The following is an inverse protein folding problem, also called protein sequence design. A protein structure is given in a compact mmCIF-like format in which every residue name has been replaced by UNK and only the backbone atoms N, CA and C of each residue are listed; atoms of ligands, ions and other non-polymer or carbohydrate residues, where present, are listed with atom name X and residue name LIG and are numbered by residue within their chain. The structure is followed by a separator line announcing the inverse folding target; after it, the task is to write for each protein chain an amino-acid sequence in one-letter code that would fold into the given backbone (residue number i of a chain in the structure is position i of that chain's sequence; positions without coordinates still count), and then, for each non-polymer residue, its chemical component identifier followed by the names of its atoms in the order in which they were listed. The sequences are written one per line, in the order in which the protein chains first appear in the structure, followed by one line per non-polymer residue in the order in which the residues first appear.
data_IF_187386272933
#
_entry.id   IF_187386272933
#
_cell.length_a   1.000
_cell.length_b   1.000
_cell.length_c   1.000
_cell.angle_alpha   90.00
_cell.angle_beta   90.00
_cell.angle_gamma   90.00
#
_symmetry.space_group_name_H-M   'P 1'
#
loop_
_entity.id
_entity.type
_entity.pdbx_description
1 polymer ?
#
# COMPACT_ATOMS: atom_id res chain seq x y z
N UNK A 1 32.09 -7.59 3.73
CA UNK A 1 32.16 -6.84 2.32
C UNK A 1 31.29 -5.73 2.38
N UNK A 2 30.72 -4.85 2.55
CA UNK A 2 29.76 -4.03 2.15
C UNK A 2 29.83 -4.02 -0.10
N UNK A 3 28.37 -4.01 -0.13
CA UNK A 3 28.19 -4.35 -1.47
C UNK A 3 28.52 -2.53 -2.18
N UNK A 4 29.47 -2.90 -3.12
CA UNK A 4 29.98 -1.54 -3.67
C UNK A 4 28.67 -1.45 -4.76
N UNK A 5 27.63 -0.85 -4.09
CA UNK A 5 26.73 -0.29 -5.24
C UNK A 5 27.31 0.58 -6.40
N UNK A 6 27.06 0.46 -7.58
CA UNK A 6 28.53 1.64 -8.71
C UNK A 6 27.34 2.68 -8.83
N UNK A 7 26.18 2.63 -8.17
CA UNK A 7 25.22 4.06 -8.13
C UNK A 7 24.70 4.34 -6.47
N UNK A 8 24.90 5.56 -6.10
CA UNK A 8 24.14 5.53 -4.90
C UNK A 8 23.01 5.19 -5.21
N UNK A 9 22.07 4.66 -4.65
CA UNK A 9 20.47 4.61 -4.70
C UNK A 9 19.80 5.98 -4.80
N UNK A 10 19.93 6.63 -5.34
CA UNK A 10 19.20 7.91 -5.20
C UNK A 10 17.62 7.72 -5.86
N UNK A 11 16.72 7.88 -4.79
CA UNK A 11 15.70 7.45 -5.14
C UNK A 11 14.98 8.36 -6.37
N UNK A 12 14.55 7.58 -7.37
CA UNK A 12 14.29 8.63 -8.44
C UNK A 12 13.47 9.80 -8.40
N UNK A 13 13.86 10.72 -8.15
CA UNK A 13 13.23 12.26 -7.99
C UNK A 13 11.84 12.42 -8.40
N UNK A 14 10.58 12.30 -7.56
CA UNK A 14 9.73 12.61 -7.72
C UNK A 14 8.87 11.11 -8.46
N UNK A 15 8.68 10.13 -8.65
CA UNK A 15 8.36 9.06 -9.04
C UNK A 15 6.96 8.46 -7.69
N UNK A 16 6.08 8.79 -8.48
CA UNK A 16 4.76 8.56 -7.73
C UNK A 16 4.22 6.99 -8.03
N UNK A 17 3.08 6.95 -7.09
CA UNK A 17 2.61 5.21 -7.29
C UNK A 17 2.27 5.37 -8.75
N UNK A 18 1.54 6.36 -9.57
CA UNK A 18 1.22 6.33 -10.21
C UNK A 18 2.09 6.18 -11.73
N UNK A 19 3.23 6.87 -11.50
CA UNK A 19 4.86 6.17 -12.62
C UNK A 19 4.63 4.94 -12.76
N UNK A 20 4.89 4.02 -11.66
CA UNK A 20 4.96 2.89 -11.92
C UNK A 20 3.47 2.03 -12.46
N UNK A 21 2.75 2.44 -12.94
CA UNK A 21 1.52 2.35 -13.78
C UNK A 21 1.45 2.37 -15.49
N UNK A 22 2.68 2.78 -15.56
CA UNK A 22 2.87 2.81 -16.73
C UNK A 22 3.66 1.92 -17.32
N UNK A 23 2.80 1.24 -18.33
CA UNK A 23 3.26 0.26 -19.17
C UNK A 23 2.79 -1.55 -18.90
N UNK A 24 1.84 -0.92 -17.58
CA UNK A 24 0.73 -1.79 -17.32
C UNK A 24 -0.60 -2.17 -17.84
N UNK A 25 -1.17 -3.24 -18.12
CA UNK A 25 -2.15 -3.76 -18.65
C UNK A 25 -3.81 -3.25 -18.36
N UNK A 26 -4.36 -2.27 -18.69
CA UNK A 26 -5.24 -1.70 -18.48
C UNK A 26 -6.83 -2.03 -18.94
N UNK A 27 -7.66 -2.85 -17.47
CA UNK A 27 -8.55 -2.96 -17.85
C UNK A 27 -9.97 -2.15 -17.70
N UNK A 28 -10.05 -2.26 -19.15
CA UNK A 28 -11.79 -0.96 -19.18
C UNK A 28 -12.99 -1.24 -19.05
N UNK A 29 -13.27 -3.10 -18.81
CA UNK A 29 -14.15 -3.74 -18.90
C UNK A 29 -14.97 -3.08 -17.22
N UNK A 30 -15.98 -3.33 -16.97
CA UNK A 30 -16.80 -2.95 -15.74
C UNK A 30 -16.20 -4.15 -14.72
N UNK A 31 -15.82 -4.07 -13.99
CA UNK A 31 -15.14 -4.94 -12.85
C UNK A 31 -15.68 -5.45 -11.43
N UNK A 32 -16.26 -6.04 -10.86
CA UNK A 32 -16.43 -6.07 -9.64
C UNK A 32 -15.56 -5.84 -8.18
N UNK A 33 -15.84 -5.26 -7.37
CA UNK A 33 -14.49 -5.87 -6.09
C UNK A 33 -14.71 -7.35 -5.39
N UNK A 34 -16.27 -8.09 -5.74
CA UNK A 34 -16.47 -8.82 -5.16
C UNK A 34 -16.22 -10.25 -6.11
N UNK A 35 -15.00 -10.80 -6.40
CA UNK A 35 -14.02 -11.63 -6.68
C UNK A 35 -13.96 -11.45 -8.66
N UNK A 36 -14.44 -10.03 -9.22
CA UNK A 36 -13.97 -10.09 -10.41
C UNK A 36 -12.70 -9.77 -11.09
N UNK A 37 -12.05 -8.83 -9.70
CA UNK A 37 -10.56 -8.47 -9.97
C UNK A 37 -10.13 -9.39 -10.02
N UNK A 38 -9.48 -10.83 -9.13
CA UNK A 38 -9.09 -12.18 -8.94
C UNK A 38 -9.66 -13.07 -10.09
N UNK A 39 -10.38 -13.23 -10.86
CA UNK A 39 -11.03 -13.65 -11.73
C UNK A 39 -10.34 -13.07 -13.05
N UNK A 40 -9.89 -11.94 -13.50
CA UNK A 40 -9.60 -11.32 -14.24
C UNK A 40 -8.28 -11.15 -14.30
N UNK A 41 -7.30 -11.53 -13.55
CA UNK A 41 -6.48 -11.62 -13.11
C UNK A 41 -5.74 -12.93 -13.74
N UNK A 42 -6.26 -14.22 -13.20
CA UNK A 42 -6.31 -15.36 -13.63
C UNK A 42 -6.36 -15.54 -14.67
N UNK A 43 -7.30 -15.40 -15.23
CA UNK A 43 -7.89 -15.24 -17.02
C UNK A 43 -6.62 -14.68 -17.80
N UNK A 44 -6.00 -13.86 -17.07
CA UNK A 44 -4.93 -13.11 -17.34
C UNK A 44 -3.68 -13.55 -17.43
N UNK A 45 -3.03 -14.41 -16.51
CA UNK A 45 -2.15 -15.03 -16.31
C UNK A 45 -1.16 -14.50 -15.35
N UNK A 46 -2.06 -13.71 -14.35
CA UNK A 46 -0.59 -12.67 -13.29
C UNK A 46 -0.24 -11.81 -13.36
N UNK A 47 -0.75 -11.24 -14.69
CA UNK A 47 0.20 -9.74 -15.34
C UNK A 47 0.07 -8.71 -14.04
N UNK A 48 0.37 -7.15 -14.62
CA UNK A 48 0.06 -6.49 -13.32
C UNK A 48 -0.80 -5.82 -14.40
N UNK A 49 -1.99 -5.24 -13.30
CA UNK A 49 -3.50 -4.72 -13.85
C UNK A 49 -3.51 -3.58 -13.47
N UNK A 50 -4.12 -2.76 -14.19
CA UNK A 50 -4.94 -1.43 -13.34
C UNK A 50 -6.58 -1.68 -13.94
N UNK A 51 -6.97 -1.97 -12.79
CA UNK A 51 -8.83 -1.14 -13.25
C UNK A 51 -9.45 0.05 -13.19
N UNK A 52 -9.58 0.06 -14.39
CA UNK A 52 -10.48 1.85 -14.51
C UNK A 52 -11.57 1.89 -14.29
N UNK A 53 -12.43 1.13 -14.68
CA UNK A 53 -13.99 0.90 -14.16
C UNK A 53 -14.27 -0.38 -13.04
N UNK A 54 -14.50 0.28 -11.87
CA UNK A 54 -15.04 -0.81 -10.71
C UNK A 54 -16.52 -0.38 -10.24
N UNK A 55 -16.76 -1.37 -10.86
CA UNK A 55 -19.14 -1.15 -10.40
C UNK A 55 -19.07 -0.77 -8.78
N UNK A 56 -18.60 -0.97 -8.26
CA UNK A 56 -18.70 -0.47 -6.62
C UNK A 56 -17.73 0.55 -6.23
N UNK A 57 -17.09 1.01 -6.96
CA UNK A 57 -16.27 2.57 -6.63
C UNK A 57 -16.39 3.66 -7.76
N UNK A 58 -17.14 3.95 -8.36
CA UNK A 58 -17.27 4.81 -9.78
C UNK A 58 -15.55 6.09 -9.31
N UNK A 59 -14.98 6.16 -10.17
CA UNK A 59 -14.39 7.36 -10.20
C UNK A 59 -12.80 6.85 -9.39
N UNK A 60 -13.08 5.58 -8.73
CA UNK A 60 -11.58 4.71 -8.45
C UNK A 60 -10.62 3.96 -9.11
N UNK A 61 -9.54 3.97 -9.27
CA UNK A 61 -9.04 2.92 -9.74
C UNK A 61 -8.32 1.86 -8.88
N UNK A 62 -7.48 0.58 -9.33
CA UNK A 62 -6.92 -0.36 -8.72
C UNK A 62 -6.32 -0.66 -9.23
N UNK A 63 -5.20 -1.03 -8.66
CA UNK A 63 -3.68 -2.27 -9.04
C UNK A 63 -3.83 -3.35 -8.61
N UNK A 64 -3.18 -4.07 -9.55
CA UNK A 64 -3.04 -5.53 -8.61
C UNK A 64 -1.81 -6.51 -9.39
N UNK A 65 -0.52 -6.89 -8.88
CA UNK A 65 0.35 -7.61 -9.32
C UNK A 65 1.47 -6.38 -9.62
N UNK A 66 1.42 -5.37 -9.40
CA UNK A 66 2.17 -4.21 -9.48
C UNK A 66 3.62 -4.47 -9.28
N UNK A 67 3.91 -4.90 -7.89
CA UNK A 67 5.15 -4.69 -7.27
C UNK A 67 5.85 -6.41 -7.38
N UNK A 68 5.81 -6.77 -8.82
CA UNK A 68 6.45 -8.02 -9.54
C UNK A 68 7.78 -8.01 -9.58
N UNK A 69 9.13 -8.74 -9.22
CA UNK A 69 10.08 -8.85 -9.01
C UNK A 69 11.10 -7.78 -10.34
N UNK A 70 10.50 -8.25 -11.39
CA UNK A 70 11.51 -7.29 -12.43
C UNK A 70 11.17 -6.19 -12.29
N UNK A 71 9.66 -5.78 -12.42
CA UNK A 71 9.53 -4.14 -12.48
C UNK A 71 10.02 -3.88 -11.25
N UNK A 72 10.23 -3.84 -9.91
CA UNK A 72 10.91 -3.36 -8.88
C UNK A 72 12.09 -3.14 -9.70
N UNK A 73 13.33 -4.27 -10.06
CA UNK A 73 14.42 -4.20 -10.47
C UNK A 73 14.79 -3.45 -12.01
N UNK A 74 13.40 -3.04 -12.73
CA UNK A 74 13.21 -2.17 -13.87
C UNK A 74 13.64 -0.74 -12.88
N UNK A 75 12.89 -0.67 -12.23
CA UNK A 75 12.61 0.63 -11.45
C UNK A 75 13.70 1.09 -10.36
N UNK A 76 14.40 0.41 -10.02
CA UNK A 76 15.77 0.53 -9.57
C UNK A 76 16.89 0.26 -9.94
N UNK A 77 16.67 0.44 -11.37
CA UNK A 77 18.19 0.26 -12.28
C UNK A 77 19.03 -0.73 -12.09
N UNK A 78 18.85 -2.02 -11.49
CA UNK A 78 19.45 -2.86 -10.78
C UNK A 78 19.11 -4.51 -11.36
N UNK A 79 20.39 -5.21 -11.02
CA UNK A 79 19.65 -6.95 -11.89
C UNK A 79 18.91 -7.67 -10.78
N UNK A 80 18.00 -8.46 -11.18
CA UNK A 80 17.11 -9.66 -10.15
C UNK A 80 18.34 -10.16 -9.00
N UNK A 81 19.28 -10.50 -9.62
CA UNK A 81 20.60 -10.79 -8.33
C UNK A 81 20.48 -10.13 -7.02
N UNK A 82 20.56 -8.89 -7.40
CA UNK A 82 21.34 -7.63 -6.99
C UNK A 82 19.88 -7.08 -5.10
N UNK A 83 18.41 -7.58 -5.72
CA UNK A 83 17.42 -6.69 -5.26
C UNK A 83 17.39 -7.02 -4.17
N UNK A 84 17.74 -8.19 -3.50
CA UNK A 84 17.77 -8.82 -1.64
C UNK A 84 18.89 -7.12 -1.14
N UNK A 85 20.07 -7.56 -1.94
CA UNK A 85 20.95 -6.42 -1.17
C UNK A 85 21.04 -5.38 -1.31
N UNK A 86 20.12 -4.52 -2.40
CA UNK A 86 19.56 -3.43 -1.94
C UNK A 86 18.65 -2.94 -1.04
N UNK A 87 17.45 -4.21 -0.66
CA UNK A 87 16.68 -3.73 0.40
C UNK A 87 17.21 -3.95 1.65
N UNK A 88 18.01 -4.66 1.86
CA UNK A 88 19.11 -5.36 2.74
C UNK A 88 20.18 -3.58 3.30
N UNK A 89 20.49 -3.08 2.31
CA UNK A 89 21.17 -2.07 2.30
C UNK A 89 20.11 -0.59 2.60
N UNK A 90 19.29 -0.56 2.46
CA UNK A 90 17.78 0.42 2.69
C UNK A 90 17.66 0.19 3.86
N UNK A 91 17.34 -0.82 4.23
CA UNK A 91 17.16 -0.83 5.81
C UNK A 91 17.65 -0.50 7.20
N UNK A 92 19.28 -0.74 6.37
CA UNK A 92 20.21 -0.55 7.19
C UNK A 92 20.80 0.98 6.93
N UNK A 93 19.99 1.41 6.05
CA UNK A 93 20.78 3.53 5.96
C UNK A 93 19.46 3.73 5.48
N UNK A 94 18.35 4.32 6.71
CA UNK A 94 16.78 5.17 6.43
C UNK A 94 17.33 5.86 6.52
N UNK A 95 16.53 7.08 5.29
CA UNK A 95 16.77 8.61 5.20
C UNK A 95 15.53 8.93 6.17
N UNK A 96 15.62 10.17 6.55
CA UNK A 96 14.35 10.80 7.66
C UNK A 96 13.92 11.42 6.18
N UNK A 97 12.01 11.23 6.52
CA UNK A 97 11.28 11.54 5.44
C UNK A 97 11.07 13.64 5.81
N UNK A 98 10.97 14.01 4.58
CA UNK A 98 10.38 15.14 4.51
C UNK A 98 9.19 15.24 4.98
N UNK A 99 9.06 16.45 5.66
CA UNK A 99 7.86 17.15 6.39
C UNK A 99 7.41 18.10 5.02
N UNK A 100 6.28 17.77 4.80
CA UNK A 100 5.93 19.31 3.72
C UNK A 100 4.53 19.73 4.15
N UNK A 101 4.41 20.82 4.03
CA UNK A 101 3.09 21.74 4.35
C UNK A 101 1.94 21.11 4.23
N UNK A 102 0.67 21.12 4.65
CA UNK A 102 -0.59 20.92 4.16
C UNK A 102 -1.18 21.10 2.57
N UNK A 103 -0.25 22.39 2.76
CA UNK A 103 -0.97 22.92 1.02
C UNK A 103 0.01 22.51 -0.24
N UNK A 104 1.22 21.91 0.01
CA UNK A 104 2.04 21.06 -0.43
C UNK A 104 1.81 19.67 -1.39
N UNK A 105 0.79 18.83 0.26
CA UNK A 105 0.45 17.61 0.06
C UNK A 105 -0.96 17.56 -1.04
N UNK A 106 -0.30 16.80 -1.65
CA UNK A 106 -1.52 16.59 -2.87
C UNK A 106 -3.06 15.34 -1.97
N UNK A 107 -2.53 14.65 -1.04
CA UNK A 107 -3.53 14.27 -0.29
C UNK A 107 -4.24 14.61 1.15
N UNK A 108 -4.01 15.68 1.04
CA UNK A 108 -4.69 16.79 2.16
C UNK A 108 -5.67 17.78 1.35
N UNK A 109 -5.38 17.84 -0.05
CA UNK A 109 -6.16 18.71 -1.19
C UNK A 109 -7.52 17.94 -1.54
N UNK A 110 -7.43 16.40 -1.49
CA UNK A 110 -8.28 15.64 -1.48
C UNK A 110 -9.14 15.25 -0.49
N UNK A 111 -10.67 15.44 -0.01
CA UNK A 111 -10.99 14.61 1.10
C UNK A 111 -12.52 14.26 1.00
N UNK A 112 -12.85 13.44 1.87
CA UNK A 112 -14.60 13.01 1.68
C UNK A 112 -15.22 13.39 2.98
N UNK A 113 -16.07 14.56 3.11
CA UNK A 113 -16.83 15.39 4.48
C UNK A 113 -17.52 13.65 5.21
N UNK A 114 -17.85 12.84 4.60
CA UNK A 114 -18.61 11.65 4.79
C UNK A 114 -17.80 10.41 5.20
N UNK A 115 -17.52 10.16 5.84
CA UNK A 115 -16.35 8.81 5.47
C UNK A 115 -17.28 7.50 5.11
N UNK A 116 -17.32 6.62 4.27
CA UNK A 116 -18.09 5.84 3.52
C UNK A 116 -16.74 5.00 2.73
N UNK A 117 -16.16 4.11 3.77
CA UNK A 117 -15.16 2.93 3.45
C UNK A 117 -15.69 1.78 2.27
N UNK A 118 -16.77 1.94 2.01
CA UNK A 118 -17.67 1.08 1.17
C UNK A 118 -17.41 1.49 -0.24
N UNK A 119 -16.63 3.12 -0.85
CA UNK A 119 -17.00 3.03 -1.81
C UNK A 119 -15.55 3.53 -2.67
N UNK A 120 -14.67 2.66 -1.46
CA UNK A 120 -13.02 2.68 -1.68
C UNK A 120 -13.13 0.92 -2.24
N UNK A 121 -12.33 0.86 -3.34
CA UNK A 121 -12.21 -0.23 -4.03
C UNK A 121 -11.51 -1.35 -3.63
N UNK A 122 -12.30 -1.75 -2.22
CA UNK A 122 -11.37 -2.97 -1.42
C UNK A 122 -12.03 -4.35 -2.03
N UNK A 123 -11.27 -4.95 -2.18
CA UNK A 123 -11.66 -6.14 -2.89
C UNK A 123 -12.15 -7.81 -1.97
N UNK A 124 -12.88 -8.22 -2.50
CA UNK A 124 -12.86 -9.37 -1.91
C UNK A 124 -12.57 -10.93 -2.66
N UNK A 125 -11.27 -11.28 -2.67
CA UNK A 125 -10.33 -12.08 -3.62
C UNK A 125 -11.27 -13.15 -3.87
N UNK A 126 -11.64 -14.08 -2.59
CA UNK A 126 -12.08 -15.65 -2.71
C UNK A 126 -13.45 -15.65 -2.07
N UNK A 127 -14.37 -16.50 -2.00
CA UNK A 127 -15.40 -16.79 -1.68
C UNK A 127 -15.33 -17.41 -0.13
N UNK A 128 -14.50 -17.83 0.26
CA UNK A 128 -13.28 -18.43 0.89
C UNK A 128 -12.62 -17.17 2.33
N UNK A 129 -12.37 -16.48 1.91
CA UNK A 129 -11.96 -15.20 2.47
C UNK A 129 -13.52 -14.25 3.42
N UNK A 130 -13.22 -14.60 4.76
CA UNK A 130 -13.99 -13.58 5.55
C UNK A 130 -14.85 -11.99 5.44
N UNK A 131 -14.68 -11.73 4.22
CA UNK A 131 -14.64 -10.22 2.87
C UNK A 131 -14.01 -9.89 2.93
N UNK A 132 -14.31 -8.46 2.36
CA UNK A 132 -13.61 -7.51 1.37
C UNK A 132 -12.11 -7.07 2.47
N UNK A 133 -10.95 -7.24 1.74
CA UNK A 133 -9.67 -6.88 2.79
C UNK A 133 -9.03 -5.76 1.70
N UNK A 134 -8.66 -4.33 2.41
CA UNK A 134 -7.24 -3.95 2.24
C UNK A 134 -6.06 -4.78 2.66
N UNK A 135 -5.86 -5.40 1.51
CA UNK A 135 -4.60 -6.27 1.65
C UNK A 135 -3.17 -5.86 1.59
N UNK A 136 -2.85 -4.32 0.42
CA UNK A 136 -1.89 -3.65 0.56
C UNK A 136 -1.81 -2.69 1.32
N UNK A 137 -2.67 -2.45 2.15
CA UNK A 137 -2.11 -1.13 2.61
C UNK A 137 -1.07 -1.07 3.98
N UNK A 138 -0.69 -0.20 4.05
CA UNK A 138 0.12 0.62 5.05
C UNK A 138 -0.03 1.48 6.13
N UNK A 139 -0.19 0.51 7.81
CA UNK A 139 -0.22 1.18 8.75
C UNK A 139 0.66 2.44 9.26
N UNK A 140 0.35 3.34 8.89
CA UNK A 140 1.35 4.41 10.15
C UNK A 140 0.82 5.00 11.24
N UNK A 141 1.65 4.63 12.09
CA UNK A 141 0.97 4.82 13.61
C UNK A 141 1.95 5.87 14.34
N UNK A 142 1.40 6.42 15.07
CA UNK A 142 2.81 7.52 16.07
C UNK A 142 2.15 7.34 17.39
N UNK A 143 2.60 6.87 18.49
CA UNK A 143 2.69 6.90 20.26
C UNK A 143 3.59 7.34 20.93
N UNK A 144 3.22 7.79 22.08
CA UNK A 144 4.46 8.45 22.94
C UNK A 144 5.99 8.43 22.42
N UNK A 145 5.64 9.16 20.81
CA UNK A 145 7.18 9.11 20.31
C UNK A 145 7.68 8.52 19.79
N UNK A 146 7.39 7.23 19.38
CA UNK A 146 7.16 5.99 18.61
C UNK A 146 6.47 6.24 17.49
N UNK A 147 7.29 5.97 16.03
CA UNK A 147 6.67 5.96 14.46
C UNK A 147 6.70 4.41 14.33
N UNK A 148 5.76 4.01 13.72
CA UNK A 148 5.68 2.42 13.28
C UNK A 148 5.02 2.67 11.67
N UNK A 149 5.50 2.04 10.84
CA UNK A 149 5.38 1.67 10.02
C UNK A 149 5.17 -0.17 9.27
N UNK A 150 3.75 -0.04 8.52
CA UNK A 150 4.11 -1.88 8.37
C UNK A 150 2.60 -2.05 8.00
N UNK A 151 2.62 -3.11 7.14
CA UNK A 151 1.44 -3.65 6.26
C UNK A 151 0.87 -4.60 7.23
N UNK A 152 -0.45 -4.26 7.06
CA UNK A 152 -1.58 -5.13 8.16
C UNK A 152 -2.89 -5.09 6.97
N UNK A 153 -3.16 -6.54 7.01
CA UNK A 153 -4.82 -6.33 6.12
C UNK A 153 -5.42 -6.22 7.07
N UNK A 154 -6.42 -5.30 6.46
CA UNK A 154 -7.74 -5.12 7.44
C UNK A 154 -8.92 -5.28 6.61
N UNK A 155 -9.95 -6.08 7.09
CA UNK A 155 -10.95 -6.31 7.00
C UNK A 155 -12.44 -5.07 7.03
N UNK A 156 -12.81 -4.93 6.25
CA UNK A 156 -13.72 -3.74 5.82
C UNK A 156 -15.08 -4.71 6.76
N UNK A 157 -15.40 -3.94 7.71
CA UNK A 157 -16.33 -4.63 8.46
C UNK A 157 -17.61 -3.65 8.25
N UNK A 158 -17.81 -2.18 8.29
CA UNK A 158 -19.05 -1.43 8.32
C UNK A 158 -18.86 -0.48 7.11
N UNK A 159 -19.37 0.76 7.17
CA UNK A 159 -18.88 2.22 6.14
C UNK A 159 -17.53 2.92 6.63
N UNK A 160 -17.52 2.83 7.81
CA UNK A 160 -16.04 3.63 8.71
C UNK A 160 -15.50 2.79 10.01
N UNK A 161 -15.60 1.06 9.79
CA UNK A 161 -14.57 0.78 10.56
C UNK A 161 -14.13 -0.53 9.70
N UNK A 162 -12.93 -0.64 10.13
CA UNK A 162 -12.07 -2.35 9.75
C UNK A 162 -11.27 -3.08 10.97
N UNK A 163 -10.98 -4.06 10.46
CA UNK A 163 -10.86 -5.28 11.85
C UNK A 163 -8.97 -5.22 11.35
N UNK A 164 -8.24 -4.91 11.69
CA UNK A 164 -6.61 -5.59 12.07
C UNK A 164 -6.44 -6.79 12.56
N UNK A 165 -5.59 -7.83 12.19
CA UNK A 165 -4.68 -8.25 12.96
C UNK A 165 -3.95 -7.75 13.12
N UNK A 166 -3.60 -7.28 14.72
CA UNK A 166 -2.31 -7.20 14.99
C UNK A 166 -1.45 -8.42 15.77
N UNK A 167 0.14 -8.61 14.82
CA UNK A 167 0.72 -9.59 15.87
C UNK A 167 1.81 -9.00 16.21
N UNK A 168 2.44 -10.05 17.26
CA UNK A 168 3.50 -9.35 18.50
C UNK A 168 4.51 -9.28 17.50
N UNK A 169 4.54 -7.61 17.66
CA UNK A 169 5.71 -6.97 16.91
C UNK A 169 5.25 -5.13 17.44
N UNK A 170 5.58 -4.72 16.99
CA UNK A 170 6.23 -2.58 17.37
C UNK A 170 4.46 -2.10 17.87
N UNK A 171 3.89 -2.17 16.50
CA UNK A 171 2.28 -1.98 16.40
C UNK A 171 1.84 -2.10 17.14
N UNK A 172 1.51 -3.83 17.73
CA UNK A 172 0.98 -4.38 19.18
C UNK A 172 1.49 -3.93 20.59
N UNK A 173 2.79 -3.60 20.77
CA UNK A 173 3.32 -2.85 22.02
C UNK A 173 2.85 -1.46 22.20
N UNK A 174 2.66 -0.37 20.69
CA UNK A 174 2.45 0.37 20.91
C UNK A 174 0.84 0.36 21.01
N UNK A 175 0.19 -0.51 20.82
CA UNK A 175 -1.63 -0.55 20.53
C UNK A 175 -1.59 -0.93 22.33
N UNK A 176 -0.88 -1.33 23.04
CA UNK A 176 -1.17 -2.25 24.14
C UNK A 176 -0.75 -0.58 25.43
N UNK A 177 0.17 -0.03 24.98
CA UNK A 177 0.85 1.00 26.06
C UNK A 177 -0.42 1.82 25.95
N UNK A 178 -0.91 2.18 24.39
CA UNK A 178 -1.95 3.24 24.67
C UNK A 178 -3.19 2.74 25.38
N UNK A 179 -3.74 1.45 25.40
CA UNK A 179 -5.15 0.74 26.10
C UNK A 179 -4.50 1.05 27.47
N UNK A 180 -3.51 0.79 28.49
CA UNK A 180 -3.24 0.92 29.47
C UNK A 180 -3.36 2.19 30.22
N UNK A 181 -3.11 3.61 29.12
CA UNK A 181 -3.19 4.38 29.30
C UNK A 181 -4.65 4.90 29.06
N UNK A 182 -5.56 4.36 28.72
CA UNK A 182 -6.96 4.31 28.11
C UNK A 182 -7.04 5.53 26.89
N UNK A 183 -5.89 5.29 26.27
CA UNK A 183 -6.08 6.42 24.82
C UNK A 183 -6.38 5.62 23.79
N UNK A 184 -6.10 6.13 22.88
CA UNK A 184 -6.42 5.66 21.34
C UNK A 184 -5.15 6.35 20.95
N UNK A 185 -4.46 5.16 19.99
CA UNK A 185 -3.07 5.15 18.90
C UNK A 185 -4.02 6.10 17.25
N UNK A 186 -3.91 7.22 16.57
CA UNK A 186 -3.87 8.05 15.49
C UNK A 186 -3.27 6.52 15.06
N UNK A 187 -3.71 6.72 13.78
CA UNK A 187 -3.50 5.81 12.77
C UNK A 187 -3.33 6.55 11.25
N UNK A 188 -2.76 6.93 10.09
CA UNK A 188 -3.09 6.74 9.18
C UNK A 188 -2.84 5.56 8.42
N UNK A 189 -3.95 5.33 7.22
CA UNK A 189 -4.15 3.92 6.28
C UNK A 189 -3.61 4.52 5.35
N UNK A 190 -2.46 3.54 4.54
CA UNK A 190 -1.87 4.59 3.01
C UNK A 190 -1.89 3.55 2.17
N UNK A 191 -2.96 3.52 1.26
CA UNK A 191 -3.25 2.52 -0.17
C UNK A 191 -1.89 3.49 -1.47
N UNK A 192 -1.56 2.35 -2.30
CA UNK A 192 -0.53 3.27 -2.98
C UNK A 192 0.45 4.35 -2.83
N UNK A 193 1.27 3.99 -1.75
CA UNK A 193 2.54 4.72 -1.81
C UNK A 193 3.23 4.02 -2.56
N UNK A 194 4.13 5.27 -2.82
CA UNK A 194 5.86 5.05 -3.87
C UNK A 194 6.23 3.72 -2.83
N UNK A 195 6.70 2.89 -3.22
CA UNK A 195 7.60 1.46 -2.89
C UNK A 195 8.97 1.88 -2.79
N UNK A 196 9.55 2.97 -3.00
CA UNK A 196 10.79 3.23 -2.61
C UNK A 196 11.16 3.73 -1.10
#
# INVERSE_FOLDING_TARGET
MSPTFKHALTPPPDMAFRDMLSGVHNVQESTSVLHGMIETSNKMGDIPLVFNNIAEAPGHRAALNVLEKSRLCEMFDISPGDLIDVLAWAMENPSEPEVVGASEAPVMQSGQEEVDLSKIPIPWHFKEDGGRYQSASIIVAQYSGVRNVSFHRQLLRDRNHTVARLVPRHLRTISAEAAEAGDDVPIAVVNGPDPT
#
